data_IF_161935184184
#
_entry.id   IF_161935184184
#
_cell.length_a   1.000
_cell.length_b   1.000
_cell.length_c   1.000
_cell.angle_alpha   90.00
_cell.angle_beta   90.00
_cell.angle_gamma   90.00
#
_symmetry.space_group_name_H-M   'P 1'
#
loop_
_entity.id
_entity.type
_entity.pdbx_description
1 polymer ?
#
# COMPACT_ATOMS: atom_id res chain seq x y z
N UNK A 1 -11.03 -22.48 13.66
CA UNK A 1 -10.13 -21.83 14.72
C UNK A 1 -9.95 -20.30 14.70
N UNK A 2 -9.65 -20.32 15.62
CA UNK A 2 -10.39 -18.77 15.99
C UNK A 2 -8.79 -18.64 15.34
N UNK A 3 -8.81 -17.02 15.10
CA UNK A 3 -7.58 -16.11 14.74
C UNK A 3 -7.07 -15.56 16.25
N UNK A 4 -6.11 -16.51 17.20
CA UNK A 4 -6.05 -15.36 18.57
C UNK A 4 -4.84 -14.62 18.40
N UNK A 5 -4.86 -14.21 19.73
CA UNK A 5 -3.64 -13.94 19.70
C UNK A 5 -2.30 -13.99 19.22
N UNK A 6 -2.72 -15.58 20.19
CA UNK A 6 -1.13 -16.12 19.53
C UNK A 6 -0.60 -16.43 18.34
N UNK A 7 -2.04 -16.53 17.55
CA UNK A 7 -1.22 -16.93 16.33
C UNK A 7 -1.04 -15.34 15.55
N UNK A 8 -1.13 -14.29 15.83
CA UNK A 8 -0.88 -12.91 15.92
C UNK A 8 0.44 -12.80 16.15
N UNK A 9 0.76 -13.23 17.15
CA UNK A 9 1.89 -13.43 18.13
C UNK A 9 3.33 -14.14 17.77
N UNK A 10 2.67 -15.13 16.58
CA UNK A 10 3.53 -16.57 16.62
C UNK A 10 4.48 -15.62 15.15
N UNK A 11 5.42 -16.09 15.11
CA UNK A 11 6.46 -15.90 14.25
C UNK A 11 6.46 -15.62 13.25
N UNK A 12 6.05 -14.88 12.62
CA UNK A 12 5.05 -15.32 11.13
C UNK A 12 6.34 -14.89 10.70
N UNK A 13 6.32 -15.83 9.08
CA UNK A 13 7.80 -15.88 8.10
C UNK A 13 7.95 -13.97 7.90
N UNK A 14 9.55 -13.97 7.64
CA UNK A 14 9.18 -12.36 6.99
C UNK A 14 8.43 -12.18 6.17
N UNK A 15 8.30 -10.85 5.67
CA UNK A 15 7.26 -10.53 4.43
C UNK A 15 8.86 -10.74 3.72
N UNK A 16 8.21 -11.54 2.17
CA UNK A 16 9.34 -11.04 0.91
C UNK A 16 9.99 -9.93 0.79
N UNK A 17 10.61 -9.77 0.36
CA UNK A 17 11.97 -8.90 0.21
C UNK A 17 11.09 -7.53 -0.39
N UNK A 18 11.28 -6.79 0.20
CA UNK A 18 10.68 -5.51 -0.29
C UNK A 18 9.70 -5.02 -0.13
N UNK A 19 9.00 -6.17 1.04
CA UNK A 19 8.09 -6.00 1.85
C UNK A 19 7.80 -5.50 3.08
N UNK A 20 6.50 -5.13 3.45
CA UNK A 20 6.32 -4.84 4.60
C UNK A 20 4.84 -5.55 5.69
N UNK A 21 4.80 -5.60 6.44
CA UNK A 21 4.33 -5.63 7.47
C UNK A 21 3.93 -5.65 8.39
N UNK A 22 3.27 -4.81 8.41
CA UNK A 22 2.21 -3.94 9.68
C UNK A 22 1.46 -4.76 10.81
N UNK A 23 0.56 -5.65 10.25
CA UNK A 23 -0.24 -6.03 10.97
C UNK A 23 -1.45 -6.22 10.22
N UNK A 24 -3.07 -6.47 11.29
CA UNK A 24 -3.67 -5.88 10.52
C UNK A 24 -4.48 -4.95 11.17
N UNK A 25 -5.30 -4.42 10.79
CA UNK A 25 -6.53 -3.27 11.36
C UNK A 25 -8.01 -3.85 10.81
N UNK A 26 -8.73 -2.71 11.37
CA UNK A 26 -10.25 -3.07 11.28
C UNK A 26 -10.98 -2.07 10.70
N UNK A 27 -11.67 -1.96 9.61
CA UNK A 27 -12.78 -1.55 9.15
C UNK A 27 -13.30 -0.77 10.15
N UNK A 28 -13.34 0.64 10.35
CA UNK A 28 -14.45 1.44 10.92
C UNK A 28 -15.73 1.54 10.38
N UNK A 29 -16.39 2.34 11.11
CA UNK A 29 -18.15 2.98 10.35
C UNK A 29 -17.57 3.54 9.48
N UNK A 30 -18.29 3.23 8.12
CA UNK A 30 -18.10 3.85 6.68
C UNK A 30 -17.05 3.44 6.16
N UNK A 31 -16.41 2.83 6.66
CA UNK A 31 -14.96 1.86 5.67
C UNK A 31 -14.18 2.81 6.44
N UNK A 32 -14.08 3.07 7.66
CA UNK A 32 -12.92 4.14 7.36
C UNK A 32 -12.03 3.34 8.55
N UNK A 33 -10.45 3.74 8.57
CA UNK A 33 -9.08 2.83 8.45
C UNK A 33 -8.02 3.61 8.99
N UNK A 34 -7.57 2.81 9.83
CA UNK A 34 -6.27 3.72 10.80
C UNK A 34 -5.32 3.17 9.99
N UNK A 35 -4.25 3.66 9.32
CA UNK A 35 -2.95 3.17 9.06
C UNK A 35 -1.90 3.28 10.33
N UNK A 36 -0.87 2.36 10.71
CA UNK A 36 -0.54 1.80 11.53
C UNK A 36 0.51 3.30 11.72
N UNK A 37 1.17 3.39 12.59
CA UNK A 37 1.83 4.33 12.72
C UNK A 37 2.84 4.05 12.15
N UNK A 38 3.48 3.24 12.32
CA UNK A 38 4.76 3.09 12.01
C UNK A 38 4.50 3.07 10.16
N UNK A 39 3.62 2.69 9.40
CA UNK A 39 3.43 2.87 8.27
C UNK A 39 3.47 4.24 7.97
N UNK A 40 2.61 5.01 8.54
CA UNK A 40 2.72 6.44 8.33
C UNK A 40 3.89 7.32 8.82
N UNK A 41 5.09 6.50 9.41
CA UNK A 41 6.50 7.12 9.72
C UNK A 41 7.19 6.76 8.08
N UNK A 42 6.83 5.67 8.08
CA UNK A 42 7.86 5.04 6.92
C UNK A 42 7.52 5.81 5.95
N UNK A 43 6.38 6.51 5.76
CA UNK A 43 5.84 6.81 4.69
C UNK A 43 6.09 8.53 4.34
N UNK A 44 6.00 9.19 5.79
CA UNK A 44 5.75 10.71 6.06
C UNK A 44 4.18 10.87 6.02
N UNK A 45 3.53 9.86 5.78
CA UNK A 45 2.06 10.39 5.75
C UNK A 45 1.91 11.17 7.59
N UNK A 46 0.92 12.24 7.17
CA UNK A 46 0.26 13.37 7.85
C UNK A 46 -1.12 13.58 7.43
N UNK A 47 -1.91 14.36 8.46
CA UNK A 47 -2.90 14.48 7.67
C UNK A 47 -2.70 15.66 6.67
N UNK A 48 -3.73 15.48 5.65
CA UNK A 48 -4.05 16.00 4.46
C UNK A 48 -3.24 14.67 3.18
N UNK A 49 -2.52 14.29 3.73
CA UNK A 49 -1.53 13.39 2.57
C UNK A 49 -2.71 12.59 1.88
N UNK A 50 -2.39 12.85 0.47
CA UNK A 50 -3.49 12.35 -0.27
C UNK A 50 -3.08 10.64 -0.92
N UNK A 51 -4.32 10.32 -1.18
CA UNK A 51 -3.72 8.51 -1.13
C UNK A 51 -4.27 8.24 -2.26
N UNK A 52 -4.07 7.53 -3.41
CA UNK A 52 -4.45 6.89 -4.38
C UNK A 52 -4.84 5.16 -4.13
N UNK A 53 -6.10 4.64 -4.18
CA UNK A 53 -6.61 3.67 -3.79
C UNK A 53 -7.04 2.88 -5.06
N UNK A 54 -6.14 1.83 -4.89
CA UNK A 54 -6.17 0.85 -5.99
C UNK A 54 -6.36 -0.33 -5.75
N UNK A 55 -6.83 -1.66 -6.79
CA UNK A 55 -7.64 -2.89 -6.50
C UNK A 55 -7.60 -3.73 -7.13
N UNK A 56 -7.31 -4.72 -7.12
CA UNK A 56 -6.87 -6.02 -8.10
C UNK A 56 -7.81 -7.17 -7.33
N UNK A 57 -7.64 -8.37 -7.75
CA UNK A 57 -8.74 -9.30 -7.63
C UNK A 57 -8.34 -9.95 -6.22
N UNK A 58 -7.35 -9.04 -5.54
CA UNK A 58 -6.52 -10.11 -4.20
C UNK A 58 -6.79 -9.07 -3.02
N UNK A 59 -7.18 -7.09 -3.80
CA UNK A 59 -7.91 -6.77 -2.40
C UNK A 59 -7.37 -5.05 -3.26
N UNK A 60 -7.09 -3.92 -2.14
CA UNK A 60 -7.04 -2.86 -2.39
C UNK A 60 -5.47 -2.61 -1.53
N UNK A 61 -5.29 -1.69 -2.49
CA UNK A 61 -3.81 -0.68 -2.06
C UNK A 61 -4.27 0.69 -1.94
N UNK A 62 -3.05 1.40 -0.84
CA UNK A 62 -3.61 2.44 -1.02
C UNK A 62 -1.58 2.91 -1.39
N UNK A 63 -1.51 4.26 -2.27
CA UNK A 63 -0.10 4.65 -2.99
C UNK A 63 -0.34 6.35 -2.52
N UNK A 64 0.94 6.75 -2.08
CA UNK A 64 0.83 8.06 -1.99
C UNK A 64 0.42 8.58 -3.51
N UNK A 65 -0.60 9.82 -3.50
CA UNK A 65 -0.41 10.02 -4.61
C UNK A 65 0.45 10.73 -5.37
N UNK A 66 1.38 11.40 -5.02
CA UNK A 66 2.76 12.29 -5.50
C UNK A 66 3.77 10.93 -6.15
N UNK A 67 3.47 9.66 -5.71
CA UNK A 67 4.28 8.45 -6.21
C UNK A 67 3.65 8.06 -7.34
N UNK A 68 2.56 7.90 -7.45
CA UNK A 68 1.66 7.18 -8.25
C UNK A 68 1.94 8.01 -9.53
N UNK A 69 1.44 9.61 -9.35
CA UNK A 69 1.73 10.49 -10.40
C UNK A 69 2.69 10.03 -11.36
N UNK A 70 4.15 9.69 -10.07
CA UNK A 70 5.89 9.67 -10.66
C UNK A 70 5.94 8.47 -11.40
N UNK A 71 4.79 7.24 -10.74
CA UNK A 71 4.95 6.06 -11.60
C UNK A 71 4.25 6.38 -12.95
N UNK A 72 2.94 7.04 -13.38
CA UNK A 72 2.27 6.95 -14.57
C UNK A 72 2.86 7.85 -15.20
N UNK A 73 3.79 8.45 -15.12
CA UNK A 73 4.52 9.37 -15.83
C UNK A 73 5.81 8.64 -16.35
N UNK A 74 6.46 8.14 -15.59
CA UNK A 74 7.51 7.18 -15.84
C UNK A 74 6.77 6.04 -17.09
N UNK A 75 5.76 5.49 -16.73
CA UNK A 75 5.22 4.67 -17.78
C UNK A 75 4.83 5.26 -19.05
N UNK A 76 4.09 6.32 -18.95
CA UNK A 76 3.74 6.71 -20.20
C UNK A 76 4.98 7.05 -20.79
N UNK A 77 5.94 8.25 -20.22
CA UNK A 77 6.94 8.16 -20.99
C UNK A 77 8.13 7.11 -21.91
N UNK A 78 8.05 5.92 -21.10
CA UNK A 78 8.00 4.69 -21.35
C UNK A 78 7.30 3.72 -22.75
N UNK A 79 6.42 4.41 -22.54
CA UNK A 79 5.37 3.83 -23.63
C UNK A 79 5.82 4.67 -24.78
N UNK A 80 5.71 5.70 -24.90
CA UNK A 80 5.91 6.65 -26.13
C UNK A 80 7.36 6.71 -26.66
N UNK A 81 8.18 6.23 -25.91
CA UNK A 81 9.55 5.89 -26.26
C UNK A 81 9.86 4.50 -27.30
N UNK A 82 8.62 3.88 -26.18
CA UNK A 82 8.05 2.11 -27.76
C UNK A 82 7.97 2.71 -29.22
N UNK A 83 6.94 3.37 -28.60
CA UNK A 83 6.14 3.84 -29.70
C UNK A 83 6.68 4.46 -30.76
N UNK A 84 7.35 5.54 -30.42
CA UNK A 84 8.39 6.10 -31.33
C UNK A 84 9.14 5.20 -32.00
N UNK A 85 9.49 4.23 -31.28
CA UNK A 85 10.97 3.46 -32.50
C UNK A 85 10.22 2.50 -33.56
N UNK A 86 8.77 2.84 -33.80
CA UNK A 86 8.11 2.08 -34.74
C UNK A 86 8.16 2.77 -35.83
#
# INVERSE_FOLDING_TARGET
MHYDEKVGNTKMAPPPEGKFLWGTIKLGNRGQIVIPKEARDKYGLQEGSRMVVLGNEEGIALIQAEKFESQLKSALELSRKMVAED
#
